data_IF_253136649849
#
_entry.id   IF_253136649849
#
_cell.length_a   1.000
_cell.length_b   1.000
_cell.length_c   1.000
_cell.angle_alpha   90.00
_cell.angle_beta   90.00
_cell.angle_gamma   90.00
#
_symmetry.space_group_name_H-M   'P 1'
#
loop_
_entity.id
_entity.type
_entity.pdbx_description
1 polymer ?
#
# COMPACT_ATOMS: atom_id res chain seq x y z
N UNK A 1 -49.22 34.63 -5.25
CA UNK A 1 -49.39 34.18 -3.55
C UNK A 1 -48.70 33.89 -2.99
N UNK A 2 -47.58 34.71 -2.35
CA UNK A 2 -47.32 35.21 -0.78
C UNK A 2 -47.25 33.84 -0.02
N UNK A 3 -45.92 33.89 0.51
CA UNK A 3 -45.45 34.84 1.83
C UNK A 3 -43.94 34.57 1.56
N UNK A 4 -43.23 35.66 1.89
CA UNK A 4 -41.90 36.11 2.14
C UNK A 4 -41.64 35.57 3.84
N UNK A 5 -40.53 35.34 4.75
CA UNK A 5 -40.08 35.71 5.94
C UNK A 5 -38.38 35.53 6.04
N UNK A 6 -38.27 37.04 5.80
CA UNK A 6 -36.72 37.64 5.83
C UNK A 6 -36.18 37.78 7.74
N UNK A 7 -35.33 37.27 7.88
CA UNK A 7 -34.71 38.10 9.13
C UNK A 7 -33.32 38.24 9.41
N UNK A 8 -33.03 39.78 9.09
CA UNK A 8 -31.75 40.21 9.05
C UNK A 8 -31.49 40.62 10.68
N UNK A 9 -29.98 41.01 10.39
CA UNK A 9 -29.58 41.95 12.18
C UNK A 9 -28.37 41.11 12.96
N UNK A 10 -27.61 41.30 13.33
CA UNK A 10 -26.82 42.79 13.29
C UNK A 10 -25.27 42.51 14.12
N UNK A 11 -23.83 42.86 13.40
CA UNK A 11 -22.76 43.26 14.41
C UNK A 11 -22.82 44.05 14.98
N UNK A 12 -22.08 44.26 16.11
CA UNK A 12 -21.23 45.69 16.42
C UNK A 12 -19.80 45.69 16.57
N UNK A 13 -19.51 46.53 16.16
CA UNK A 13 -17.65 46.77 16.09
C UNK A 13 -17.42 47.11 17.62
N UNK A 14 -16.37 47.18 17.88
CA UNK A 14 -15.46 48.04 18.79
C UNK A 14 -14.31 48.17 18.42
N UNK A 15 -13.38 49.01 18.01
CA UNK A 15 -12.18 49.84 17.69
C UNK A 15 -11.16 50.08 19.38
N UNK A 16 -9.77 50.21 18.16
CA UNK A 16 -9.18 51.11 19.19
C UNK A 16 -8.04 50.11 20.20
N UNK A 17 -6.49 49.98 20.14
CA UNK A 17 -5.86 51.46 20.08
C UNK A 17 -4.23 50.64 19.67
N UNK A 18 -3.30 51.98 18.92
CA UNK A 18 -2.39 51.91 18.37
C UNK A 18 -1.28 51.41 19.87
N UNK A 19 -0.45 50.94 19.41
CA UNK A 19 1.51 51.50 19.81
C UNK A 19 2.23 50.87 19.10
N UNK A 20 3.38 52.06 18.16
CA UNK A 20 4.29 51.62 17.64
C UNK A 20 5.62 51.11 18.80
N UNK A 21 6.58 50.55 18.53
CA UNK A 21 7.91 50.81 19.32
C UNK A 21 8.83 49.71 18.32
N UNK A 22 9.95 50.07 17.33
CA UNK A 22 10.85 50.05 17.33
C UNK A 22 11.85 49.60 17.31
N UNK A 23 13.22 48.69 16.07
CA UNK A 23 13.89 48.08 16.25
C UNK A 23 14.89 48.28 16.88
N UNK A 24 15.96 47.60 17.45
CA UNK A 24 17.13 47.44 17.63
C UNK A 24 17.74 46.27 16.79
N UNK A 25 18.69 46.80 15.92
CA UNK A 25 20.14 46.07 14.96
C UNK A 25 21.22 46.05 16.20
N UNK A 26 21.79 44.97 15.94
CA UNK A 26 23.29 44.41 15.92
C UNK A 26 23.86 43.65 16.30
N UNK A 27 24.60 42.83 15.05
CA UNK A 27 25.68 43.11 14.31
C UNK A 27 27.01 42.36 15.11
N UNK A 28 27.60 41.30 14.10
CA UNK A 28 29.54 40.91 14.55
C UNK A 28 29.55 40.03 15.62
N UNK A 29 30.22 38.77 14.78
CA UNK A 29 32.03 39.10 15.16
C UNK A 29 32.11 37.65 15.98
N UNK A 30 32.66 36.11 15.14
CA UNK A 30 33.79 35.61 15.12
C UNK A 30 34.01 34.32 16.31
N UNK A 31 34.43 32.98 15.33
CA UNK A 31 34.88 32.30 15.40
C UNK A 31 35.95 32.88 16.60
N UNK A 32 36.43 31.66 17.54
CA UNK A 32 37.43 30.86 17.21
C UNK A 32 37.12 29.44 17.87
N UNK A 33 38.05 27.86 16.88
CA UNK A 33 37.99 26.65 17.42
C UNK A 33 39.14 27.05 17.67
N UNK A 34 40.17 26.59 18.67
CA UNK A 34 40.69 25.45 18.60
C UNK A 34 41.23 24.21 19.78
N UNK A 35 41.24 22.78 19.81
CA UNK A 35 42.35 22.06 20.47
C UNK A 35 41.80 20.94 20.80
N UNK A 36 42.23 19.96 20.04
CA UNK A 36 42.44 18.37 20.86
C UNK A 36 43.23 18.51 22.26
N UNK A 37 42.30 17.53 23.41
CA UNK A 37 43.19 16.56 24.30
C UNK A 37 42.47 15.79 24.62
N UNK A 38 43.74 14.46 24.44
CA UNK A 38 43.13 13.46 25.21
C UNK A 38 42.87 13.28 26.69
N UNK A 39 42.16 12.79 26.67
CA UNK A 39 42.19 11.92 28.65
C UNK A 39 41.38 10.31 28.25
N UNK A 40 42.80 9.77 28.69
CA UNK A 40 42.66 8.10 28.85
C UNK A 40 42.05 7.90 29.90
N UNK A 41 40.98 7.21 29.64
CA UNK A 41 40.47 6.37 31.27
C UNK A 41 40.95 5.18 30.96
N UNK A 42 41.44 4.61 31.69
CA UNK A 42 41.88 3.25 32.39
C UNK A 42 40.12 2.61 32.91
N UNK A 43 39.76 1.50 32.35
CA UNK A 43 38.79 1.06 32.97
C UNK A 43 38.63 -0.71 32.91
N UNK A 44 39.45 -1.58 33.81
CA UNK A 44 39.59 -2.55 33.75
C UNK A 44 38.58 -3.84 33.34
N UNK A 45 39.20 -5.11 32.77
CA UNK A 45 37.99 -5.75 32.64
C UNK A 45 37.63 -6.61 33.71
N UNK A 46 36.14 -7.42 33.56
CA UNK A 46 35.88 -8.81 33.61
C UNK A 46 34.94 -9.09 32.71
N UNK A 47 35.43 -10.36 31.68
CA UNK A 47 34.38 -10.80 31.06
C UNK A 47 32.95 -12.30 31.40
N UNK A 48 32.63 -12.43 30.62
CA UNK A 48 32.72 -14.00 30.10
C UNK A 48 32.67 -13.98 28.46
N UNK A 49 33.39 -15.03 28.11
CA UNK A 49 33.08 -16.05 26.99
C UNK A 49 32.40 -15.12 25.45
N UNK A 50 33.49 -14.74 24.72
CA UNK A 50 33.22 -14.69 23.49
C UNK A 50 33.68 -16.05 22.77
N UNK A 51 32.60 -16.82 22.29
CA UNK A 51 32.90 -18.15 21.26
C UNK A 51 32.90 -17.24 19.95
N UNK A 52 34.33 -16.93 19.81
CA UNK A 52 34.41 -16.84 18.50
C UNK A 52 34.25 -17.47 17.44
N UNK A 53 33.34 -17.40 16.77
CA UNK A 53 32.89 -18.36 15.33
C UNK A 53 33.17 -17.71 14.29
N UNK A 54 34.58 -18.03 13.59
CA UNK A 54 34.95 -17.61 12.16
C UNK A 54 34.31 -18.71 11.65
N UNK A 55 33.22 -17.81 10.53
CA UNK A 55 32.28 -18.66 9.44
C UNK A 55 33.34 -18.57 8.29
N UNK A 56 34.19 -19.30 7.47
CA UNK A 56 34.42 -19.36 6.32
C UNK A 56 33.13 -19.07 5.21
N UNK A 57 33.65 -18.35 4.38
CA UNK A 57 32.82 -18.07 3.31
C UNK A 57 33.51 -18.59 2.19
N UNK A 58 33.27 -19.79 1.85
CA UNK A 58 33.31 -20.54 0.44
C UNK A 58 32.51 -19.34 -0.47
N UNK A 59 33.91 -18.52 -1.12
CA UNK A 59 33.47 -18.29 -2.62
C UNK A 59 33.40 -19.49 -3.78
N UNK A 60 31.98 -20.07 -3.90
CA UNK A 60 31.96 -20.47 -5.37
C UNK A 60 30.71 -19.99 -6.27
N UNK A 61 31.45 -19.02 -7.14
CA UNK A 61 30.76 -18.67 -8.55
C UNK A 61 29.69 -19.32 -9.10
N UNK A 62 28.83 -19.62 -8.60
CA UNK A 62 27.40 -19.99 -8.92
C UNK A 62 26.15 -19.71 -8.83
N UNK A 63 25.18 -19.02 -9.78
CA UNK A 63 23.59 -18.28 -9.85
C UNK A 63 23.10 -19.64 -8.82
N UNK A 64 23.09 -20.20 -7.76
CA UNK A 64 22.62 -21.11 -7.02
C UNK A 64 21.29 -20.43 -5.84
N UNK A 65 20.39 -20.90 -5.69
CA UNK A 65 19.18 -20.76 -4.89
C UNK A 65 20.21 -20.80 -3.07
N UNK A 66 20.17 -19.84 -2.42
CA UNK A 66 21.21 -20.58 -1.64
C UNK A 66 19.54 -20.26 -0.54
N UNK A 67 19.55 -21.73 0.39
CA UNK A 67 18.46 -21.78 0.91
C UNK A 67 19.14 -21.43 2.35
N UNK A 68 18.71 -20.13 2.90
CA UNK A 68 19.61 -20.25 4.20
C UNK A 68 18.84 -20.00 5.28
N UNK A 69 18.95 -21.15 6.16
CA UNK A 69 17.83 -21.96 7.02
C UNK A 69 18.35 -20.94 8.19
N UNK A 70 17.29 -20.15 8.47
CA UNK A 70 17.43 -19.35 10.00
C UNK A 70 17.61 -20.50 11.31
N UNK A 71 18.55 -20.28 12.11
CA UNK A 71 18.60 -20.86 13.28
C UNK A 71 17.85 -21.14 13.96
N UNK A 72 16.62 -21.01 14.16
CA UNK A 72 15.49 -21.10 15.00
C UNK A 72 14.34 -22.03 14.48
N UNK A 73 14.69 -23.50 13.41
CA UNK A 73 13.75 -24.12 13.02
C UNK A 73 12.81 -23.86 11.88
N UNK A 74 12.45 -22.25 11.81
CA UNK A 74 11.98 -22.10 10.67
C UNK A 74 12.63 -22.02 9.59
N UNK A 75 11.78 -23.05 8.47
CA UNK A 75 12.76 -23.03 7.12
C UNK A 75 12.01 -21.85 6.44
N UNK A 76 12.70 -20.53 6.29
CA UNK A 76 12.34 -19.27 5.48
C UNK A 76 13.39 -20.01 4.35
N UNK A 77 13.54 -19.92 3.00
CA UNK A 77 14.02 -20.04 1.74
C UNK A 77 13.99 -18.50 1.15
N UNK A 78 15.39 -17.56 1.46
CA UNK A 78 15.95 -16.35 0.83
C UNK A 78 16.16 -16.79 -0.66
N UNK A 79 15.50 -16.55 -1.62
CA UNK A 79 16.26 -16.28 -3.39
C UNK A 79 16.79 -15.12 -3.46
N UNK A 80 18.00 -15.01 -3.77
CA UNK A 80 18.68 -13.74 -4.12
C UNK A 80 18.59 -13.79 -5.61
N UNK A 81 18.51 -12.44 -6.09
CA UNK A 81 19.13 -12.04 -7.28
C UNK A 81 18.64 -12.75 -8.63
N UNK A 82 16.92 -13.20 -8.71
CA UNK A 82 16.79 -13.62 -9.62
C UNK A 82 15.18 -13.86 -9.36
N UNK A 83 14.30 -13.02 -8.27
CA UNK A 83 12.91 -12.79 -8.52
C UNK A 83 12.60 -11.56 -9.22
N UNK A 84 11.98 -12.01 -10.53
CA UNK A 84 11.31 -10.66 -10.82
C UNK A 84 10.58 -10.18 -10.45
N UNK A 85 9.87 -8.61 -10.69
CA UNK A 85 9.02 -7.81 -9.69
C UNK A 85 7.99 -8.32 -10.75
N UNK A 86 7.83 -7.73 -12.26
CA UNK A 86 6.74 -8.24 -13.26
C UNK A 86 6.25 -9.61 -12.58
N UNK A 87 6.45 -10.32 -12.40
CA UNK A 87 6.03 -12.15 -11.88
C UNK A 87 5.17 -11.59 -10.96
N UNK A 88 5.18 -10.61 -9.97
CA UNK A 88 4.19 -10.52 -8.83
C UNK A 88 3.76 -9.00 -8.62
N UNK A 89 3.37 -8.75 -10.23
CA UNK A 89 2.75 -7.61 -10.68
C UNK A 89 1.38 -7.90 -11.45
N UNK A 90 0.16 -7.67 -10.90
CA UNK A 90 -1.21 -7.31 -12.13
C UNK A 90 -0.82 -6.57 -13.80
N UNK A 91 -0.03 -5.35 -13.71
CA UNK A 91 0.80 -4.92 -14.39
C UNK A 91 1.66 -5.73 -15.21
N UNK A 92 2.64 -6.71 -14.52
CA UNK A 92 3.37 -7.35 -15.63
C UNK A 92 4.64 -6.51 -15.90
N UNK A 93 4.78 -5.32 -14.75
CA UNK A 93 6.22 -4.51 -15.07
C UNK A 93 6.82 -5.03 -13.70
N UNK A 94 8.44 -4.50 -13.67
CA UNK A 94 8.65 -4.45 -12.80
C UNK A 94 10.30 -5.13 -12.45
N UNK A 95 11.30 -4.73 -12.74
CA UNK A 95 12.65 -5.60 -12.86
C UNK A 95 13.20 -6.66 -11.73
N UNK A 96 14.95 -7.23 -11.43
CA UNK A 96 15.12 -7.86 -10.37
C UNK A 96 14.73 -7.13 -8.91
N UNK A 97 14.26 -8.08 -7.71
CA UNK A 97 14.92 -7.87 -6.65
C UNK A 97 15.85 -8.56 -5.97
N UNK A 98 16.54 -8.21 -4.80
CA UNK A 98 17.93 -8.84 -4.15
C UNK A 98 17.37 -9.75 -3.44
N UNK A 99 16.82 -9.73 -2.78
CA UNK A 99 16.20 -10.55 -2.00
C UNK A 99 14.30 -11.37 -1.89
N UNK A 100 14.15 -12.29 -2.38
CA UNK A 100 12.78 -12.38 -1.85
C UNK A 100 12.61 -13.67 -0.86
N UNK A 101 11.68 -13.66 -0.69
CA UNK A 101 10.80 -14.89 0.54
C UNK A 101 9.43 -14.59 0.48
N UNK A 102 8.93 -16.05 0.72
CA UNK A 102 7.72 -16.79 0.63
C UNK A 102 7.28 -16.39 2.62
N UNK A 103 6.00 -15.99 2.82
CA UNK A 103 6.09 -16.14 4.23
C UNK A 103 4.69 -17.01 4.26
N UNK A 104 4.29 -17.92 5.17
CA UNK A 104 2.97 -18.78 5.11
C UNK A 104 2.24 -18.41 6.58
N UNK A 105 3.16 -17.91 7.38
CA UNK A 105 2.54 -17.76 9.00
C UNK A 105 3.15 -16.38 9.87
N UNK A 106 2.48 -15.85 11.00
CA UNK A 106 3.27 -15.18 11.47
C UNK A 106 4.42 -15.19 11.92
N UNK A 107 5.07 -16.27 12.43
CA UNK A 107 6.26 -16.68 12.84
C UNK A 107 7.56 -16.48 12.00
N UNK A 108 6.76 -16.37 10.73
CA UNK A 108 8.16 -17.10 9.34
C UNK A 108 7.74 -15.07 8.96
N UNK A 109 6.77 -14.60 8.85
CA UNK A 109 6.89 -13.02 8.80
C UNK A 109 7.74 -12.08 9.74
N UNK A 110 7.31 -12.53 10.74
CA UNK A 110 8.43 -11.46 11.99
C UNK A 110 9.99 -11.95 11.45
N UNK A 111 10.02 -13.43 11.62
CA UNK A 111 11.68 -14.12 11.11
C UNK A 111 12.37 -13.43 10.08
N UNK A 112 11.50 -12.87 9.10
CA UNK A 112 11.55 -12.52 7.69
C UNK A 112 12.05 -10.99 7.78
N UNK A 113 11.23 -10.47 8.81
CA UNK A 113 11.37 -8.75 8.68
C UNK A 113 12.43 -8.38 9.74
N UNK A 114 12.83 -9.23 10.77
CA UNK A 114 13.78 -9.57 11.98
C UNK A 114 15.05 -9.89 11.42
N UNK A 115 15.34 -10.90 10.11
CA UNK A 115 16.42 -10.93 9.55
C UNK A 115 16.48 -9.88 8.49
N UNK A 116 15.74 -8.85 7.92
CA UNK A 116 16.37 -7.63 7.33
C UNK A 116 16.39 -7.01 8.36
N UNK A 117 16.14 -6.38 8.93
CA UNK A 117 16.76 -5.75 10.64
C UNK A 117 18.20 -5.78 10.87
N UNK A 118 18.35 -7.35 10.89
CA UNK A 118 19.45 -7.57 11.76
C UNK A 118 20.62 -7.34 10.87
N UNK A 119 20.18 -7.23 9.56
CA UNK A 119 21.25 -7.36 8.11
C UNK A 119 20.79 -5.89 7.25
N UNK A 120 20.61 -5.03 8.08
CA UNK A 120 20.51 -3.50 7.33
C UNK A 120 19.61 -3.76 5.48
N UNK A 121 18.82 -5.00 5.54
CA UNK A 121 18.44 -4.72 4.38
C UNK A 121 16.74 -4.30 4.80
N UNK A 122 16.86 -3.33 3.21
CA UNK A 122 15.32 -2.95 3.64
C UNK A 122 14.97 -3.86 3.01
N UNK A 123 13.14 -3.59 3.20
CA UNK A 123 12.42 -4.58 2.80
C UNK A 123 10.68 -3.46 2.10
N UNK A 124 10.26 -4.46 1.40
CA UNK A 124 8.72 -3.96 0.94
C UNK A 124 8.02 -5.94 1.88
N UNK A 125 6.55 -5.51 1.66
CA UNK A 125 5.68 -6.81 1.87
C UNK A 125 5.06 -6.70 1.25
N UNK A 126 4.63 -7.27 0.18
CA UNK A 126 3.18 -7.49 -1.03
C UNK A 126 2.87 -8.73 -0.56
N UNK A 127 1.16 -8.29 -1.31
CA UNK A 127 0.29 -9.42 -1.60
C UNK A 127 0.16 -9.70 -2.69
N UNK A 128 -0.81 -9.52 -3.98
CA UNK A 128 -0.23 -10.04 -4.91
C UNK A 128 -0.03 -8.74 -6.28
N UNK A 129 0.58 -7.80 -5.55
CA UNK A 129 1.09 -6.44 -6.41
C UNK A 129 0.34 -5.78 -7.20
N UNK A 130 -1.22 -6.03 -7.05
CA UNK A 130 -2.43 -5.55 -7.84
C UNK A 130 -2.57 -3.90 -7.68
N UNK A 131 -1.60 -3.82 -6.69
CA UNK A 131 -1.98 -1.60 -6.84
C UNK A 131 -0.90 -0.77 -6.94
N UNK A 132 0.44 -2.04 -7.57
CA UNK A 132 1.93 -1.25 -7.45
C UNK A 132 2.63 -2.05 -8.67
N UNK A 133 3.17 -0.51 -9.44
CA UNK A 133 4.00 -0.31 -10.06
C UNK A 133 5.16 -0.16 -9.59
N UNK A 134 6.23 -1.59 -10.24
CA UNK A 134 7.47 -1.72 -9.64
C UNK A 134 8.36 -1.32 -10.65
N UNK A 135 9.72 -0.66 -10.69
CA UNK A 135 10.58 0.53 -11.25
C UNK A 135 11.26 -1.03 -12.22
N UNK A 136 11.74 -0.76 -13.62
CA UNK A 136 12.36 -1.43 -13.69
C UNK A 136 13.64 -1.70 -13.92
N UNK A 137 14.28 -1.13 -13.32
CA UNK A 137 15.85 -0.92 -12.46
C UNK A 137 15.55 -2.39 -11.15
N UNK A 138 14.64 -2.74 -10.52
CA UNK A 138 14.03 -3.32 -9.92
C UNK A 138 13.68 -2.61 -8.35
N UNK A 139 14.28 -3.53 -7.54
CA UNK A 139 14.42 -3.54 -5.76
C UNK A 139 16.08 -3.67 -4.67
N UNK A 140 16.30 -2.49 -4.22
CA UNK A 140 17.45 -2.76 -3.68
C UNK A 140 17.50 -3.08 -2.44
N UNK A 141 16.40 -4.29 -1.87
CA UNK A 141 16.18 -4.96 -0.64
C UNK A 141 15.20 -6.43 -0.72
N UNK A 142 14.79 -6.41 0.21
CA UNK A 142 14.31 -7.77 0.28
C UNK A 142 12.48 -7.38 0.09
N UNK A 143 12.15 -8.35 -1.10
CA UNK A 143 10.40 -8.66 -1.03
C UNK A 143 10.01 -9.83 -0.78
N UNK A 144 9.19 -9.24 0.19
CA UNK A 144 8.40 -10.41 1.40
C UNK A 144 6.94 -10.40 0.38
N UNK A 145 7.08 -11.75 0.16
CA UNK A 145 5.38 -12.22 0.02
C UNK A 145 4.50 -12.65 0.89
N UNK A 146 3.54 -12.03 1.07
CA UNK A 146 2.88 -12.74 2.40
C UNK A 146 1.83 -13.68 1.34
N UNK A 147 1.76 -14.66 2.50
CA UNK A 147 1.13 -15.95 1.98
C UNK A 147 0.49 -16.78 3.25
N UNK A 148 -0.01 -16.11 4.00
CA UNK A 148 -0.42 -16.29 4.75
C UNK A 148 -2.43 -16.36 5.11
N UNK A 149 -2.83 -17.48 4.20
CA UNK A 149 -3.65 -18.04 3.60
C UNK A 149 -4.73 -18.74 4.17
N UNK A 150 -5.32 -18.36 5.29
CA UNK A 150 -5.98 -19.11 6.28
C UNK A 150 -7.48 -18.46 6.41
N UNK A 151 -8.29 -19.31 6.45
CA UNK A 151 -10.05 -18.70 6.50
C UNK A 151 -10.64 -19.30 7.45
N UNK A 152 -10.98 -18.83 8.71
CA UNK A 152 -11.44 -19.26 10.07
C UNK A 152 -12.72 -18.67 10.45
N UNK A 153 -13.59 -19.60 10.26
CA UNK A 153 -15.00 -19.21 10.86
C UNK A 153 -15.41 -19.30 12.01
N UNK A 154 -15.61 -18.55 13.27
CA UNK A 154 -15.75 -18.79 14.74
C UNK A 154 -16.75 -18.53 14.62
N UNK A 155 -17.98 -18.00 13.97
CA UNK A 155 -19.44 -17.69 13.97
C UNK A 155 -20.08 -17.93 12.80
N UNK A 156 -21.14 -18.20 12.68
CA UNK A 156 -21.76 -17.62 10.89
C UNK A 156 -21.52 -15.95 10.94
N UNK A 157 -21.86 -16.25 10.04
CA UNK A 157 -20.93 -14.45 9.58
C UNK A 157 -19.35 -13.97 10.03
N UNK A 158 -18.75 -14.14 11.39
CA UNK A 158 -17.63 -13.82 11.75
C UNK A 158 -16.64 -14.48 11.36
N UNK A 159 -15.52 -14.20 10.51
CA UNK A 159 -14.81 -14.83 9.79
C UNK A 159 -13.10 -14.32 10.09
N UNK A 160 -12.61 -14.68 10.81
CA UNK A 160 -10.47 -14.72 10.92
C UNK A 160 -10.26 -15.07 9.45
N UNK A 161 -9.51 -14.00 8.96
CA UNK A 161 -9.25 -14.23 7.44
C UNK A 161 -7.28 -13.77 7.70
N UNK A 162 -6.58 -14.62 6.86
CA UNK A 162 -5.37 -14.46 6.72
C UNK A 162 -4.81 -13.04 6.08
N UNK A 163 -3.72 -12.45 6.54
CA UNK A 163 -3.66 -10.98 5.17
C UNK A 163 -3.06 -11.59 3.90
N UNK A 164 -3.08 -12.70 3.40
CA UNK A 164 -2.43 -13.56 2.23
C UNK A 164 -3.48 -13.83 1.54
N UNK A 165 -4.32 -14.27 2.30
CA UNK A 165 -5.73 -14.64 1.57
C UNK A 165 -6.36 -13.90 0.11
N UNK A 166 -7.11 -14.97 -0.60
CA UNK A 166 -7.50 -13.41 -1.66
C UNK A 166 -8.58 -12.89 -1.58
N UNK A 167 -9.15 -11.81 -1.63
CA UNK A 167 -9.99 -10.74 -1.46
C UNK A 167 -11.03 -11.05 -1.90
N UNK A 168 -11.22 -11.11 -3.43
CA UNK A 168 -11.67 -11.65 -4.11
C UNK A 168 -12.47 -12.96 -3.85
N UNK A 169 -11.97 -13.95 -3.46
CA UNK A 169 -11.97 -15.50 -3.11
C UNK A 169 -13.17 -14.96 -1.75
N UNK A 170 -12.55 -14.52 -0.88
CA UNK A 170 -13.55 -14.33 0.35
C UNK A 170 -14.88 -13.96 -0.09
N UNK A 171 -14.75 -12.69 -0.75
CA UNK A 171 -16.13 -11.62 -1.35
C UNK A 171 -17.13 -13.22 -1.57
N UNK A 172 -16.24 -13.71 -2.61
CA UNK A 172 -17.55 -15.19 -3.00
C UNK A 172 -18.09 -15.88 -2.13
N UNK A 173 -17.04 -16.50 -1.08
CA UNK A 173 -17.31 -17.69 0.01
C UNK A 173 -18.61 -17.04 0.71
N UNK A 174 -18.49 -16.05 0.92
CA UNK A 174 -18.91 -15.49 2.21
C UNK A 174 -20.53 -14.88 1.43
N UNK A 175 -20.29 -14.53 0.41
CA UNK A 175 -21.76 -14.16 -0.48
C UNK A 175 -22.73 -15.52 -0.81
N UNK A 176 -22.08 -16.65 -1.15
CA UNK A 176 -22.69 -17.54 -0.94
C UNK A 176 -22.81 -18.31 -0.35
N UNK A 177 -22.48 -18.13 0.97
CA UNK A 177 -23.08 -18.79 2.43
C UNK A 177 -24.35 -18.05 2.85
N UNK A 178 -24.72 -16.71 2.00
CA UNK A 178 -25.48 -15.56 2.46
C UNK A 178 -25.28 -14.23 3.35
N UNK A 179 -24.37 -14.44 3.33
CA UNK A 179 -23.67 -13.32 4.13
C UNK A 179 -23.90 -11.98 3.63
N UNK A 180 -23.75 -10.55 3.79
CA UNK A 180 -24.04 -9.52 3.29
C UNK A 180 -22.69 -8.60 3.85
N UNK A 181 -21.90 -7.95 3.18
CA UNK A 181 -21.08 -6.85 3.40
C UNK A 181 -19.77 -6.88 2.65
N UNK A 182 -19.62 -7.93 1.65
CA UNK A 182 -18.16 -8.47 0.73
C UNK A 182 -18.60 -8.62 -0.52
N UNK A 183 -19.62 -8.89 -1.09
CA UNK A 183 -20.06 -9.00 -2.01
C UNK A 183 -19.34 -8.07 -3.19
N UNK A 184 -19.41 -6.91 -2.89
CA UNK A 184 -18.56 -5.88 -3.90
C UNK A 184 -16.73 -6.64 -3.87
N UNK A 185 -16.68 -7.41 -2.81
CA UNK A 185 -15.33 -7.97 -3.00
C UNK A 185 -15.15 -8.68 -3.81
N UNK A 186 -16.08 -9.63 -4.36
CA UNK A 186 -15.97 -10.94 -5.03
C UNK A 186 -15.62 -10.43 -6.56
N UNK A 187 -14.97 -9.74 -7.13
CA UNK A 187 -14.02 -9.12 -8.40
C UNK A 187 -12.92 -8.65 -8.02
N UNK A 188 -12.85 -7.60 -7.01
CA UNK A 188 -11.39 -7.28 -6.45
C UNK A 188 -10.06 -8.09 -6.43
N UNK A 189 -9.17 -7.91 -6.94
CA UNK A 189 -7.90 -8.45 -7.29
C UNK A 189 -7.16 -7.55 -5.70
N UNK A 190 -6.43 -9.02 -5.43
CA UNK A 190 -5.44 -8.05 -4.67
C UNK A 190 -5.47 -9.68 -3.51
N UNK A 191 -5.29 -9.13 -1.90
CA UNK A 191 -5.18 -9.76 -0.69
C UNK A 191 -5.86 -8.81 0.45
N UNK A 192 -6.26 -9.64 1.36
CA UNK A 192 -6.93 -9.05 2.73
C UNK A 192 -6.40 -8.29 3.51
N UNK A 193 -5.08 -8.33 3.54
CA UNK A 193 -4.32 -7.34 3.96
C UNK A 193 -3.95 -6.34 3.10
N UNK A 194 -3.59 -6.51 1.37
CA UNK A 194 -3.67 -5.37 0.79
C UNK A 194 -4.83 -4.61 0.68
N UNK A 195 -6.31 -5.27 0.62
CA UNK A 195 -7.52 -4.54 0.86
C UNK A 195 -7.48 -3.56 2.08
N UNK A 196 -7.44 -3.90 3.41
CA UNK A 196 -7.71 -3.51 4.58
C UNK A 196 -6.76 -2.10 4.55
N UNK A 197 -5.31 -2.16 4.03
CA UNK A 197 -4.33 -1.22 3.95
C UNK A 197 -4.69 -0.31 3.16
N UNK A 198 -5.20 -0.59 2.07
CA UNK A 198 -6.13 0.37 0.85
C UNK A 198 -7.23 1.54 1.21
N UNK A 199 -8.25 0.64 2.23
CA UNK A 199 -9.72 0.39 2.59
C UNK A 199 -10.32 0.46 1.14
N UNK A 200 -9.80 -1.16 0.21
CA UNK A 200 -10.14 -0.78 -1.05
C UNK A 200 -12.28 -1.39 -0.53
N UNK A 201 -12.72 -0.92 -1.65
CA UNK A 201 -14.14 -0.18 -2.28
C UNK A 201 -14.54 -0.57 -3.43
N UNK A 202 -15.73 -0.61 -4.08
CA UNK A 202 -16.89 -0.49 -5.05
C UNK A 202 -17.92 -0.36 -4.41
N UNK A 203 -18.73 -0.24 -5.96
CA UNK A 203 -20.37 -0.16 -5.65
C UNK A 203 -20.90 0.01 -4.48
N UNK A 204 -19.73 1.44 -4.05
CA UNK A 204 -20.58 2.19 -3.14
C UNK A 204 -20.03 1.63 -1.26
N UNK A 205 -19.36 0.61 -1.49
CA UNK A 205 -19.26 -0.04 -0.27
C UNK A 205 -17.38 -0.47 0.03
N UNK A 206 -16.86 -0.53 0.75
CA UNK A 206 -15.91 -0.62 1.71
C UNK A 206 -15.17 -1.38 2.48
N UNK A 207 -14.04 -1.87 2.51
CA UNK A 207 -13.84 -3.29 3.63
C UNK A 207 -13.83 -2.67 4.86
N UNK A 208 -13.88 -1.22 4.74
CA UNK A 208 -13.79 -0.98 6.72
C UNK A 208 -15.40 -0.62 7.19
N UNK A 209 -16.08 -1.55 6.19
CA UNK A 209 -17.82 -1.38 6.47
C UNK A 209 -18.10 -2.71 7.42
N UNK A 210 -16.97 -3.32 7.27
CA UNK A 210 -17.23 -5.14 8.07
C UNK A 210 -16.33 -5.65 8.88
N UNK A 211 -15.08 -5.02 8.71
CA UNK A 211 -14.12 -5.06 9.83
C UNK A 211 -14.59 -5.18 11.01
N UNK A 212 -14.14 -5.54 11.80
CA UNK A 212 -14.31 -5.90 13.64
C UNK A 212 -13.15 -5.72 14.05
N UNK A 213 -11.96 -6.03 13.40
CA UNK A 213 -10.24 -5.99 14.21
C UNK A 213 -9.49 -6.21 13.16
N UNK A 214 -8.44 -5.59 13.44
CA UNK A 214 -6.68 -6.03 12.57
C UNK A 214 -6.05 -6.40 13.22
N UNK A 215 -5.12 -7.40 13.16
CA UNK A 215 -3.96 -8.05 13.60
C UNK A 215 -3.46 -7.64 12.64
N UNK A 216 -2.14 -6.87 13.54
CA UNK A 216 -0.56 -6.34 13.39
C UNK A 216 0.46 -7.08 13.85
N UNK A 217 1.22 -7.28 13.19
CA UNK A 217 2.84 -7.17 13.70
C UNK A 217 3.82 -5.89 13.51
N UNK A 218 4.29 -5.20 14.54
CA UNK A 218 5.21 -4.17 14.54
C UNK A 218 6.63 -4.29 14.14
N UNK A 219 7.57 -3.83 13.75
CA UNK A 219 8.83 -3.71 13.18
C UNK A 219 9.53 -4.38 14.22
N UNK A 220 9.32 -4.01 15.36
CA UNK A 220 9.82 -4.82 16.64
C UNK A 220 9.62 -6.37 16.97
N UNK A 221 8.41 -7.00 15.89
CA UNK A 221 7.99 -8.18 16.16
C UNK A 221 6.97 -8.42 17.17
N UNK A 222 6.49 -7.24 17.93
CA UNK A 222 5.11 -7.05 18.43
C UNK A 222 4.04 -7.77 18.09
N UNK A 223 3.23 -8.09 18.89
CA UNK A 223 1.55 -8.54 17.97
C UNK A 223 1.00 -7.19 18.55
N UNK A 224 0.11 -6.71 17.82
CA UNK A 224 -1.04 -5.90 18.31
C UNK A 224 -2.62 -6.37 17.60
N UNK A 225 -3.24 -6.65 18.49
CA UNK A 225 -5.08 -6.28 17.97
C UNK A 225 -5.71 -4.86 17.93
N UNK A 226 -5.85 -4.27 16.36
CA UNK A 226 -6.89 -3.53 16.52
C UNK A 226 -7.93 -3.35 16.42
N UNK A 227 -8.97 -2.54 17.26
CA UNK A 227 -10.41 -2.59 16.96
C UNK A 227 -10.69 -1.51 15.92
N UNK A 228 -11.88 -2.26 15.02
CA UNK A 228 -12.16 -1.10 14.29
C UNK A 228 -12.39 0.35 14.77
N UNK A 229 -13.11 0.42 15.70
CA UNK A 229 -13.78 1.51 16.27
C UNK A 229 -12.66 2.57 16.51
N UNK A 230 -11.26 2.43 16.94
CA UNK A 230 -10.11 3.09 16.90
C UNK A 230 -8.98 3.23 15.60
N UNK A 231 -9.82 2.80 14.36
CA UNK A 231 -9.04 2.92 13.18
C UNK A 231 -9.95 4.25 12.16
N UNK A 232 -9.09 4.53 12.37
CA UNK A 232 -9.55 6.22 11.10
C UNK A 232 -9.31 5.77 9.65
N UNK A 233 -10.03 5.06 9.44
CA UNK A 233 -10.56 4.86 7.92
C UNK A 233 -11.29 5.37 7.15
N UNK A 234 -10.08 5.65 5.82
CA UNK A 234 -11.07 6.93 4.67
C UNK A 234 -11.31 6.65 3.34
N UNK A 235 -11.52 7.46 2.19
CA UNK A 235 -11.82 7.25 0.88
C UNK A 235 -10.33 6.99 0.75
N UNK A 236 -9.96 5.52 0.56
CA UNK A 236 -8.42 4.73 0.27
C UNK A 236 -7.69 5.29 0.83
N UNK A 237 -7.86 5.14 2.06
CA UNK A 237 -6.80 5.42 2.86
C UNK A 237 -7.22 4.50 4.12
N UNK A 238 -6.17 4.48 4.94
CA UNK A 238 -6.31 3.72 6.24
C UNK A 238 -5.24 4.03 7.19
N UNK A 239 -5.04 3.93 8.69
CA UNK A 239 -4.45 4.20 9.71
C UNK A 239 -2.77 3.74 9.17
N UNK A 240 -3.23 2.37 8.51
CA UNK A 240 -1.72 1.61 8.12
C UNK A 240 -0.43 2.50 7.60
N UNK A 241 -1.01 3.13 6.81
CA UNK A 241 -0.35 4.36 5.66
C UNK A 241 0.52 5.11 6.38
N UNK A 242 -0.17 5.98 7.58
CA UNK A 242 0.65 6.42 8.19
C UNK A 242 1.24 6.10 9.59
N UNK A 243 1.22 4.60 9.91
CA UNK A 243 1.60 4.04 11.05
C UNK A 243 3.47 4.09 10.85
N UNK A 244 4.38 4.38 11.66
CA UNK A 244 5.66 4.46 11.33
C UNK A 244 6.36 2.92 11.95
N UNK A 245 5.56 2.69 12.52
CA UNK A 245 5.59 1.32 13.27
C UNK A 245 5.40 -0.04 13.13
N UNK A 246 4.31 0.30 11.93
CA UNK A 246 3.70 -0.85 11.10
C UNK A 246 4.99 -1.92 10.70
N UNK A 247 5.03 -3.54 11.30
CA UNK A 247 5.21 -3.89 10.31
C UNK A 247 4.74 -4.69 9.25
N UNK A 248 3.86 -5.31 9.72
CA UNK A 248 2.74 -5.93 8.58
C UNK A 248 0.87 -6.23 8.89
N UNK A 249 0.49 -6.36 8.37
CA UNK A 249 -1.33 -7.31 8.54
C UNK A 249 -0.91 -8.51 8.55
N UNK A 250 -1.51 -8.89 9.43
CA UNK A 250 -1.20 -10.18 9.50
C UNK A 250 -2.62 -11.51 9.33
N UNK A 251 -3.66 -10.54 9.90
CA UNK A 251 -4.94 -11.20 9.81
C UNK A 251 -5.86 -9.72 9.98
N UNK A 252 -7.18 -10.34 9.45
CA UNK A 252 -8.52 -9.20 9.79
C UNK A 252 -9.74 -10.12 10.42
N UNK A 253 -10.41 -9.72 11.02
CA UNK A 253 -11.65 -10.17 11.59
C UNK A 253 -12.52 -9.78 10.74
N UNK A 254 -13.73 -9.99 10.04
CA UNK A 254 -14.66 -9.67 9.17
C UNK A 254 -15.94 -10.05 10.28
N UNK A 255 -16.77 -8.64 10.40
CA UNK A 255 -18.32 -9.42 10.89
C UNK A 255 -19.31 -9.39 9.89
N UNK A 256 -20.19 -10.12 9.06
CA UNK A 256 -21.12 -10.30 8.22
C UNK A 256 -22.21 -9.81 8.91
N UNK A 257 -23.57 -9.96 7.78
CA UNK A 257 -25.01 -10.27 8.44
C UNK A 257 -25.78 -11.04 7.74
N UNK A 258 -26.13 -11.71 8.18
CA UNK A 258 -27.25 -12.71 7.35
C UNK A 258 -28.35 -11.58 6.16
N UNK A 259 -28.09 -12.12 4.21
CA UNK A 259 -28.79 -11.60 3.58
C UNK A 259 -29.17 -12.54 2.80
N UNK A 260 -30.16 -12.87 2.09
CA UNK A 260 -31.10 -13.89 1.18
C UNK A 260 -30.50 -13.19 -0.16
N UNK A 261 -30.28 -12.29 -0.19
CA UNK A 261 -29.76 -10.93 -1.49
C UNK A 261 -28.32 -10.84 -1.79
N UNK A 262 -27.41 -11.79 -0.50
CA UNK A 262 -26.06 -11.49 -1.12
C UNK A 262 -25.33 -12.51 -1.96
N UNK A 263 -25.77 -13.68 -2.22
CA UNK A 263 -25.46 -14.21 -3.62
C UNK A 263 -25.76 -13.22 -5.15
N UNK A 264 -27.23 -12.86 -5.06
CA UNK A 264 -27.89 -11.88 -6.25
C UNK A 264 -26.67 -10.71 -6.44
N UNK A 265 -26.64 -10.16 -5.60
CA UNK A 265 -26.11 -9.10 -5.65
C UNK A 265 -24.31 -9.29 -5.94
N UNK A 266 -23.62 -10.30 -5.60
CA UNK A 266 -22.19 -10.61 -6.25
C UNK A 266 -22.60 -10.83 -7.63
N UNK A 267 -23.42 -11.79 -7.80
CA UNK A 267 -23.55 -11.74 -9.26
C UNK A 267 -23.82 -10.68 -10.27
N UNK A 268 -24.88 -9.66 -9.85
CA UNK A 268 -24.84 -8.87 -10.27
C UNK A 268 -23.79 -7.70 -10.61
N UNK A 269 -22.60 -8.16 -9.17
CA UNK A 269 -21.52 -7.08 -9.24
C UNK A 269 -20.66 -7.59 -10.62
N UNK A 270 -20.82 -8.70 -10.27
CA UNK A 270 -19.48 -9.53 -11.47
C UNK A 270 -19.84 -9.62 -12.63
N UNK A 271 -21.03 -9.29 -12.95
CA UNK A 271 -21.83 -9.03 -14.59
C UNK A 271 -21.34 -7.61 -15.12
N UNK A 272 -21.55 -6.37 -14.22
CA UNK A 272 -21.36 -5.39 -14.02
C UNK A 272 -19.98 -4.74 -14.52
N UNK A 273 -19.02 -6.13 -13.43
CA UNK A 273 -17.95 -5.84 -13.92
C UNK A 273 -17.19 -5.92 -14.74
N UNK A 274 -17.39 -7.40 -15.75
CA UNK A 274 -17.05 -8.07 -16.65
C UNK A 274 -17.60 -6.87 -17.90
N UNK A 275 -18.44 -6.14 -17.98
CA UNK A 275 -18.68 -5.74 -19.12
C UNK A 275 -18.31 -4.17 -19.07
N UNK A 276 -17.77 -3.79 -17.69
CA UNK A 276 -17.31 -2.29 -17.86
C UNK A 276 -15.62 -2.32 -17.23
N UNK A 277 -15.28 -3.54 -17.05
CA UNK A 277 -13.29 -3.18 -16.86
C UNK A 277 -12.69 -4.39 -17.98
N UNK A 278 -11.73 -4.24 -18.21
CA UNK A 278 -10.70 -4.81 -18.95
C UNK A 278 -10.65 -5.91 -18.11
N UNK A 279 -11.03 -6.82 -18.43
CA UNK A 279 -11.30 -8.27 -17.32
C UNK A 279 -9.90 -9.19 -18.36
N UNK A 280 -8.73 -9.43 -17.71
CA UNK A 280 -7.85 -10.32 -18.50
C UNK A 280 -6.65 -9.61 -18.74
N UNK A 281 -6.79 -7.93 -19.02
CA UNK A 281 -5.51 -7.34 -19.50
C UNK A 281 -5.18 -7.24 -18.34
N UNK A 282 -3.56 -6.72 -18.79
CA UNK A 282 -2.50 -6.55 -17.43
C UNK A 282 -2.84 -5.21 -17.11
N UNK A 283 -3.38 -4.78 -15.68
CA UNK A 283 -3.49 -3.27 -15.41
C UNK A 283 -3.49 -3.64 -13.95
N UNK A 284 -3.49 -2.36 -12.95
CA UNK A 284 -3.31 -2.12 -11.09
C UNK A 284 -4.52 -2.21 -11.07
N UNK A 285 -6.31 -1.86 -12.00
CA UNK A 285 -7.30 -1.71 -10.99
C UNK A 285 -7.06 0.01 -11.73
N UNK A 286 -7.79 0.66 -11.23
CA UNK A 286 -8.06 2.19 -11.57
C UNK A 286 -7.13 3.19 -10.78
N UNK A 287 -5.79 3.94 -11.33
CA UNK A 287 -5.16 4.29 -11.50
C UNK A 287 -5.57 5.81 -10.84
N UNK A 288 -6.34 6.36 -11.04
CA UNK A 288 -6.98 7.65 -10.13
C UNK A 288 -7.78 7.65 -9.32
N UNK A 289 -7.71 8.26 -8.13
CA UNK A 289 -9.15 7.98 -7.37
C UNK A 289 -10.00 9.35 -7.89
N UNK A 290 -11.29 9.11 -7.78
CA UNK A 290 -12.05 10.37 -7.87
C UNK A 290 -11.67 11.40 -7.12
N UNK A 291 -11.98 12.52 -8.08
CA UNK A 291 -11.96 13.85 -7.12
C UNK A 291 -13.06 13.87 -6.68
N UNK A 292 -12.82 14.60 -5.16
CA UNK A 292 -13.66 14.77 -4.15
C UNK A 292 -14.22 16.08 -4.28
N UNK A 293 -15.78 15.61 -3.74
CA UNK A 293 -16.54 16.90 -3.49
C UNK A 293 -16.98 17.51 -5.34
N UNK A 294 -16.41 16.76 -6.24
CA UNK A 294 -17.12 17.13 -7.59
C UNK A 294 -18.38 16.74 -8.50
N UNK A 295 -18.42 15.05 -7.39
CA UNK A 295 -19.77 14.31 -7.91
C UNK A 295 -19.19 13.72 -9.51
N UNK A 296 -17.82 14.03 -10.23
CA UNK A 296 -17.43 13.58 -11.16
C UNK A 296 -16.86 12.11 -10.85
N UNK A 297 -16.57 11.55 -12.01
CA UNK A 297 -15.56 10.38 -11.73
C UNK A 297 -14.35 10.74 -12.45
N UNK A 298 -12.77 9.58 -11.78
CA UNK A 298 -11.75 10.57 -13.03
C UNK A 298 -12.16 9.66 -14.38
N UNK A 299 -12.47 8.42 -14.38
CA UNK A 299 -13.05 7.50 -15.37
C UNK A 299 -13.77 8.44 -16.39
N UNK A 300 -14.45 9.64 -16.07
CA UNK A 300 -15.40 10.08 -16.94
C UNK A 300 -14.49 11.28 -17.42
N UNK A 301 -13.49 11.98 -16.71
CA UNK A 301 -12.77 13.19 -17.00
C UNK A 301 -12.08 12.34 -18.10
N UNK A 302 -11.46 11.36 -17.84
CA UNK A 302 -10.38 11.24 -19.26
C UNK A 302 -10.47 10.22 -20.11
N UNK A 303 -12.13 10.21 -20.23
CA UNK A 303 -13.00 9.58 -21.51
C UNK A 303 -13.31 11.05 -22.14
N UNK A 304 -13.90 11.95 -21.28
CA UNK A 304 -14.32 13.50 -22.26
C UNK A 304 -12.76 14.48 -22.51
N UNK A 305 -11.87 14.12 -21.81
CA UNK A 305 -10.74 14.45 -22.51
C UNK A 305 -10.25 13.62 -23.47
N UNK A 306 -10.96 12.54 -24.41
CA UNK A 306 -10.82 11.73 -25.36
C UNK A 306 -9.26 10.95 -25.51
N UNK A 307 -9.09 10.56 -24.35
CA UNK A 307 -8.19 9.64 -24.17
C UNK A 307 -8.03 7.62 -24.36
N UNK A 308 -9.32 7.49 -24.29
CA UNK A 308 -9.45 6.03 -24.03
C UNK A 308 -8.25 5.48 -25.60
N UNK A 309 -7.53 4.89 -25.43
CA UNK A 309 -7.32 4.04 -26.07
C UNK A 309 -5.31 4.51 -26.63
N UNK A 310 -5.25 6.00 -25.83
CA UNK A 310 -3.94 6.66 -25.84
C UNK A 310 -2.71 5.79 -25.28
N UNK A 311 -1.73 5.93 -26.07
CA UNK A 311 -0.44 4.94 -25.81
C UNK A 311 0.88 6.26 -25.76
N UNK A 312 1.68 5.42 -24.75
CA UNK A 312 3.17 6.14 -24.31
C UNK A 312 3.71 4.49 -24.37
N UNK A 313 4.93 4.17 -25.69
CA UNK A 313 5.50 3.45 -25.52
C UNK A 313 4.07 1.65 -25.80
N UNK A 314 4.86 0.92 -24.29
CA UNK A 314 4.03 0.08 -24.35
C UNK A 314 2.68 0.24 -23.91
N UNK A 315 2.07 1.18 -22.93
CA UNK A 315 1.60 1.46 -22.00
C UNK A 315 0.10 2.13 -22.90
N UNK A 316 -1.03 2.14 -22.39
CA UNK A 316 -2.03 2.48 -22.87
C UNK A 316 -3.17 2.79 -22.24
N UNK A 317 -4.26 3.79 -22.27
CA UNK A 317 -5.45 3.72 -21.42
C UNK A 317 -6.32 3.10 -21.95
N UNK A 318 -7.22 2.35 -21.16
CA UNK A 318 -7.63 0.90 -21.56
C UNK A 318 -8.92 1.63 -23.09
N UNK A 319 -9.25 1.08 -23.79
CA UNK A 319 -10.62 1.43 -24.41
C UNK A 319 -11.50 1.04 -23.79
N UNK A 320 -11.59 0.19 -22.90
CA UNK A 320 -13.25 -0.19 -22.08
C UNK A 320 -13.19 0.50 -20.75
N UNK A 321 -12.35 1.24 -19.93
CA UNK A 321 -12.39 1.59 -18.68
C UNK A 321 -11.27 2.72 -18.82
N UNK A 322 -11.86 4.11 -18.89
CA UNK A 322 -10.65 5.29 -18.88
C UNK A 322 -10.14 5.08 -18.09
N UNK A 323 -10.39 5.09 -16.71
CA UNK A 323 -9.09 5.04 -15.30
C UNK A 323 -8.60 3.99 -15.87
N UNK A 324 -8.72 2.72 -16.33
CA UNK A 324 -7.38 1.65 -16.28
C UNK A 324 -6.24 1.84 -17.59
N UNK A 325 -5.32 1.84 -16.75
CA UNK A 325 -4.13 1.84 -17.80
C UNK A 325 -3.63 0.72 -18.16
N UNK A 326 -3.35 0.21 -19.20
CA UNK A 326 -2.88 -1.27 -19.29
C UNK A 326 -1.52 -1.37 -19.80
N UNK A 327 -0.73 -2.22 -19.42
CA UNK A 327 -0.04 -3.21 -19.97
C UNK A 327 -0.65 -4.24 -21.55
N UNK A 328 -0.17 -2.83 -22.38
CA UNK A 328 -0.60 -3.61 -23.98
C UNK A 328 0.77 -4.50 -24.39
N UNK A 329 1.47 -4.94 -23.86
CA UNK A 329 2.73 -5.58 -24.37
C UNK A 329 3.82 -4.89 -24.33
N UNK A 330 5.21 -5.44 -23.49
CA UNK A 330 6.01 -5.26 -23.29
C UNK A 330 6.14 -3.37 -22.80
N UNK A 331 5.00 -2.89 -22.23
CA UNK A 331 5.50 -1.55 -21.31
C UNK A 331 6.68 -1.76 -20.51
N UNK A 332 7.27 -0.62 -20.23
CA UNK A 332 8.53 -0.34 -19.29
C UNK A 332 7.29 0.37 -18.01
N UNK A 333 7.87 0.64 -16.54
CA UNK A 333 7.64 1.35 -15.72
C UNK A 333 7.67 2.92 -16.15
N UNK A 334 8.32 3.49 -16.93
CA UNK A 334 8.67 4.82 -17.61
C UNK A 334 7.48 5.26 -18.73
N UNK A 335 7.26 4.43 -19.57
CA UNK A 335 6.13 3.97 -20.02
C UNK A 335 4.61 4.44 -19.38
N UNK A 336 4.59 3.80 -18.62
CA UNK A 336 3.43 3.93 -17.46
C UNK A 336 3.65 5.34 -16.74
N UNK A 337 4.28 5.19 -16.44
CA UNK A 337 4.67 6.77 -15.49
C UNK A 337 4.35 7.75 -16.54
N UNK A 338 5.00 7.81 -17.60
CA UNK A 338 4.91 8.92 -18.66
C UNK A 338 3.56 9.34 -18.92
N UNK A 339 2.64 7.78 -19.71
CA UNK A 339 1.25 7.87 -19.43
C UNK A 339 0.34 8.72 -18.32
N UNK A 340 0.44 8.21 -17.40
CA UNK A 340 0.05 8.85 -16.15
C UNK A 340 0.19 10.65 -16.26
N UNK A 341 1.49 11.02 -15.93
CA UNK A 341 1.96 12.14 -16.15
C UNK A 341 1.01 12.64 -17.02
N UNK A 342 0.95 12.54 -18.80
CA UNK A 342 0.39 13.00 -19.42
C UNK A 342 -1.04 13.04 -19.02
N UNK A 343 -1.58 12.01 -18.74
CA UNK A 343 -3.30 12.17 -18.51
C UNK A 343 -3.75 13.07 -17.26
N UNK A 344 -3.05 13.13 -16.22
CA UNK A 344 -2.96 14.15 -15.26
C UNK A 344 -3.12 15.83 -16.04
N UNK A 345 -2.03 16.07 -17.29
CA UNK A 345 -1.53 17.18 -17.39
C UNK A 345 -2.50 17.57 -18.42
N UNK A 346 -3.51 16.51 -19.43
CA UNK A 346 -4.64 16.61 -20.29
C UNK A 346 -5.95 17.15 -19.13
N UNK A 347 -6.37 16.54 -18.47
CA UNK A 347 -7.46 16.40 -17.28
C UNK A 347 -7.32 17.67 -16.64
N UNK A 348 -6.10 18.18 -16.07
CA UNK A 348 -6.06 19.68 -15.54
C UNK A 348 -5.81 20.79 -16.91
N UNK A 349 -5.73 20.59 -17.94
CA UNK A 349 -5.89 21.55 -18.95
C UNK A 349 -6.85 22.01 -19.53
N UNK A 350 -7.66 20.97 -19.39
CA UNK A 350 -9.20 21.13 -19.72
C UNK A 350 -10.29 20.79 -18.95
N UNK A 351 -9.77 20.73 -17.52
CA UNK A 351 -11.57 20.47 -16.60
C UNK A 351 -10.85 21.29 -15.42
N UNK A 352 -9.45 21.62 -15.38
CA UNK A 352 -8.80 22.39 -14.28
C UNK A 352 -8.61 21.74 -13.01
N UNK A 353 -8.64 19.98 -13.07
CA UNK A 353 -9.00 19.07 -11.94
C UNK A 353 -7.90 18.16 -12.15
N UNK A 354 -6.98 18.53 -10.96
CA UNK A 354 -5.68 17.60 -10.72
C UNK A 354 -6.13 16.31 -9.78
N UNK A 355 -5.96 14.76 -10.91
CA UNK A 355 -6.31 14.10 -10.21
C UNK A 355 -4.84 13.32 -9.56
N UNK A 356 -5.41 12.75 -8.70
CA UNK A 356 -4.61 11.82 -7.60
C UNK A 356 -4.35 10.26 -7.64
N UNK A 357 -2.98 10.05 -8.08
CA UNK A 357 -3.06 8.61 -7.83
C UNK A 357 -3.43 7.84 -6.57
N UNK A 358 -3.79 6.84 -7.03
CA UNK A 358 -4.35 5.54 -6.07
C UNK A 358 -2.90 4.48 -6.18
N UNK A 359 -2.47 4.43 -7.55
CA UNK A 359 -1.77 3.13 -7.34
C UNK A 359 0.00 3.79 -6.43
N UNK A 360 0.28 2.68 -5.95
CA UNK A 360 1.88 2.75 -5.19
C UNK A 360 3.21 2.48 -5.90
N UNK A 361 4.09 3.55 -5.99
CA UNK A 361 4.98 2.97 -6.72
C UNK A 361 6.17 2.09 -5.42
N UNK A 362 7.09 1.58 -6.47
CA UNK A 362 7.69 0.99 -6.04
C UNK A 362 9.61 1.50 -6.86
N UNK A 363 10.04 2.18 -5.84
CA UNK A 363 11.66 2.46 -6.71
C UNK A 363 12.70 1.76 -5.76
N UNK A 364 14.06 1.79 -6.31
CA UNK A 364 14.72 0.76 -6.27
C UNK A 364 15.32 0.83 -4.63
N UNK A 365 14.98 1.83 -4.14
CA UNK A 365 15.90 2.68 -2.78
C UNK A 365 14.48 2.60 -1.70
N UNK A 366 13.01 2.53 -2.06
CA UNK A 366 12.13 3.29 -1.03
C UNK A 366 12.28 2.03 0.00
N UNK A 367 12.08 2.69 1.12
CA UNK A 367 11.71 2.20 2.88
C UNK A 367 10.41 1.39 2.87
N UNK A 368 9.26 2.02 2.20
CA UNK A 368 7.96 1.92 2.13
C UNK A 368 7.03 1.63 0.94
N UNK A 369 6.16 1.04 0.53
CA UNK A 369 4.76 1.36 -0.44
C UNK A 369 4.24 2.55 -0.51
N UNK A 370 4.96 3.77 0.51
CA UNK A 370 4.13 5.22 0.53
C UNK A 370 5.34 6.04 -0.30
N UNK A 371 5.56 6.41 -1.52
CA UNK A 371 6.55 7.16 -2.12
C UNK A 371 6.50 8.83 -1.61
N UNK A 372 5.44 8.95 -0.80
CA UNK A 372 5.72 10.40 -0.16
C UNK A 372 5.99 10.81 1.08
N UNK A 373 6.82 9.76 1.65
CA UNK A 373 7.98 9.87 2.68
C UNK A 373 9.49 10.41 2.43
N UNK A 374 9.55 10.78 1.42
CA UNK A 374 10.99 11.23 0.80
C UNK A 374 10.72 12.17 0.29
N UNK A 375 9.80 13.21 0.81
CA UNK A 375 9.47 14.51 0.14
C UNK A 375 10.11 15.37 1.44
#
# INVERSE_FOLDING_TARGET
MMFVKTKKTTTPNVMSNILLHSLPTANYLTNPKPQNSSISFHISYSSPTNSSFSFLCEHSSSKQEQTQKCKDGLNLNFIRASKLLKDLSTWGIGGPCNYFVQVHNQTQLVSAIRYCHEHSIRFIIIGKGSNCLFDDLGFDGCVILNRIEFLESNEPGIYRVGSGFRFNKLGMQCSNEGFTGLEFAGGIPGTVGGATYMNAGANGQETADVVDSVEIVKNDGRFQMLNRIDLKFGYRTSPFKSMKDLGSIVAVMFKLQPSGSAKRRLQEYLERRRVSQPIGERSAGSVFRNPPNLGIAAAELIEKAGLKGFRVGGAMVSNIHANFFINSGGSTSQDMLDLIAFVKEKVDQKFGVQLKEEVLYVHPYCNDLNPNRDK
#
